data_IF_664232036164
#
_entry.id   IF_664232036164
#
_cell.length_a   1.000
_cell.length_b   1.000
_cell.length_c   1.000
_cell.angle_alpha   90.00
_cell.angle_beta   90.00
_cell.angle_gamma   90.00
#
_symmetry.space_group_name_H-M   'P 1'
#
loop_
_entity.id
_entity.type
_entity.pdbx_description
1 polymer ?
#
# COMPACT_ATOMS: atom_id res chain seq x y z
N UNK A 1 -7.03 -28.13 -8.24
CA UNK A 1 -6.82 -26.78 -8.72
C UNK A 1 -5.36 -27.02 -7.73
N UNK A 2 -3.97 -26.62 -8.30
CA UNK A 2 -3.12 -26.19 -8.11
C UNK A 2 -2.92 -24.98 -6.98
N UNK A 3 -2.67 -25.34 -5.69
CA UNK A 3 -2.76 -23.92 -4.57
C UNK A 3 -1.31 -23.01 -4.91
N UNK A 4 -2.19 -22.34 -5.23
CA UNK A 4 -0.46 -21.47 -5.28
C UNK A 4 0.52 -21.49 -4.39
N UNK A 5 1.58 -21.64 -4.67
CA UNK A 5 2.82 -21.68 -3.56
C UNK A 5 3.58 -20.82 -3.63
N UNK A 6 3.76 -19.88 -2.51
CA UNK A 6 5.17 -19.01 -2.23
C UNK A 6 6.32 -19.36 -3.02
N UNK A 7 6.76 -18.62 -3.69
CA UNK A 7 8.60 -18.23 -4.26
C UNK A 7 9.28 -18.47 -3.06
N UNK A 8 10.85 -18.90 -3.08
CA UNK A 8 11.73 -18.79 -2.15
C UNK A 8 11.85 -17.44 -1.70
N UNK A 9 11.95 -16.16 -2.40
CA UNK A 9 12.18 -15.23 -2.32
C UNK A 9 10.79 -14.31 -1.97
N UNK A 10 9.62 -15.09 -2.42
CA UNK A 10 8.56 -14.06 -1.44
C UNK A 10 8.41 -14.52 0.14
N UNK A 11 9.04 -15.78 0.12
CA UNK A 11 8.86 -16.03 1.64
C UNK A 11 9.92 -14.88 2.02
N UNK A 12 11.04 -15.37 1.99
CA UNK A 12 11.66 -14.40 2.17
C UNK A 12 11.96 -12.60 2.57
N UNK A 13 11.01 -11.85 1.73
CA UNK A 13 10.42 -11.10 1.72
C UNK A 13 9.19 -10.79 3.33
N UNK A 14 8.91 -12.05 2.81
CA UNK A 14 7.67 -11.69 4.38
C UNK A 14 8.33 -12.20 5.45
N UNK A 15 9.42 -12.66 5.78
CA UNK A 15 10.60 -12.89 6.64
C UNK A 15 10.48 -11.32 7.21
N UNK A 16 11.07 -10.73 6.19
CA UNK A 16 11.89 -9.59 6.40
C UNK A 16 10.86 -8.68 7.30
N UNK A 17 9.57 -8.26 6.46
CA UNK A 17 8.57 -7.71 6.77
C UNK A 17 8.39 -7.81 8.71
N UNK A 18 8.14 -9.40 8.68
CA UNK A 18 7.50 -9.99 10.15
C UNK A 18 8.92 -9.41 11.25
N UNK A 19 10.14 -9.33 11.05
CA UNK A 19 11.08 -9.22 11.80
C UNK A 19 11.17 -7.89 11.81
N UNK A 20 10.76 -7.10 11.11
CA UNK A 20 10.53 -5.60 11.15
C UNK A 20 9.57 -5.22 11.64
N UNK A 21 8.23 -5.83 11.60
CA UNK A 21 7.03 -5.50 12.68
C UNK A 21 7.34 -5.58 13.87
N UNK A 22 8.17 -6.98 14.28
CA UNK A 22 8.53 -7.37 15.69
C UNK A 22 9.57 -6.40 16.32
N UNK A 23 10.24 -5.79 15.40
CA UNK A 23 11.55 -4.72 16.26
C UNK A 23 10.66 -3.79 16.68
N UNK A 24 9.76 -3.31 15.72
CA UNK A 24 9.02 -2.08 15.71
C UNK A 24 8.35 -1.82 17.14
N UNK A 25 7.93 -3.15 17.83
CA UNK A 25 7.29 -3.49 18.96
C UNK A 25 8.66 -3.72 20.34
N UNK A 26 9.81 -4.30 20.05
CA UNK A 26 11.40 -4.47 20.76
C UNK A 26 11.80 -3.14 20.96
N UNK A 27 11.90 -2.45 19.74
CA UNK A 27 12.72 -0.89 20.03
C UNK A 27 12.15 0.36 19.81
N UNK A 28 12.55 1.42 20.63
CA UNK A 28 11.87 2.74 20.69
C UNK A 28 11.29 3.15 19.97
N UNK A 29 11.56 3.24 18.48
CA UNK A 29 10.89 3.72 17.29
C UNK A 29 11.05 2.74 16.17
N UNK A 30 10.10 2.97 14.99
CA UNK A 30 10.50 2.59 13.87
C UNK A 30 11.77 2.82 12.87
N UNK A 31 12.35 4.19 12.82
CA UNK A 31 13.28 4.15 13.03
C UNK A 31 15.00 3.26 13.24
N UNK A 32 14.94 2.84 14.25
CA UNK A 32 15.79 2.39 15.22
C UNK A 32 15.25 0.98 14.74
N UNK A 33 14.06 0.31 14.84
CA UNK A 33 13.90 -0.69 14.46
C UNK A 33 14.37 -1.04 12.69
N UNK A 34 14.43 -0.20 11.72
CA UNK A 34 14.37 -0.56 10.71
C UNK A 34 15.94 -0.61 10.73
N UNK A 35 16.71 0.48 10.96
CA UNK A 35 18.15 0.45 10.70
C UNK A 35 18.69 -0.84 11.57
N UNK A 36 18.17 -1.24 13.09
CA UNK A 36 18.78 -2.34 13.00
C UNK A 36 18.10 -3.79 12.58
N UNK A 37 16.84 -3.88 12.05
CA UNK A 37 16.16 -4.99 11.39
C UNK A 37 17.22 -5.13 9.90
N UNK A 38 17.45 -3.95 9.21
CA UNK A 38 18.59 -3.93 8.00
C UNK A 38 19.94 -4.18 8.17
N UNK A 39 20.34 -3.83 9.52
CA UNK A 39 21.88 -4.51 10.30
C UNK A 39 22.10 -5.90 10.15
N UNK A 40 20.66 -6.57 10.62
CA UNK A 40 20.39 -8.02 10.92
C UNK A 40 20.39 -8.92 9.71
N UNK A 41 19.75 -8.11 8.92
CA UNK A 41 19.52 -8.99 7.34
C UNK A 41 19.94 -9.16 6.40
N UNK A 42 21.13 -7.84 6.19
CA UNK A 42 21.73 -7.16 5.24
C UNK A 42 23.14 -7.05 5.76
N UNK A 43 23.71 -7.19 6.82
CA UNK A 43 25.35 -6.80 7.27
C UNK A 43 25.32 -5.45 7.51
N UNK A 44 24.37 -4.05 7.44
CA UNK A 44 24.79 -2.84 7.00
C UNK A 44 22.68 -2.47 7.72
N UNK A 45 23.02 -1.26 8.78
CA UNK A 45 22.05 -0.51 9.15
C UNK A 45 21.98 0.26 7.96
N UNK A 46 20.94 0.51 7.53
CA UNK A 46 20.11 1.46 6.32
C UNK A 46 19.47 2.11 6.88
N UNK A 47 19.75 3.68 6.50
CA UNK A 47 19.72 5.08 7.10
C UNK A 47 17.84 4.81 7.35
N UNK A 48 16.87 5.63 7.94
CA UNK A 48 16.09 5.44 7.35
C UNK A 48 15.43 7.18 8.04
N UNK A 49 14.59 7.07 6.22
CA UNK A 49 13.78 8.93 6.07
C UNK A 49 12.60 8.86 6.52
N UNK A 50 12.14 9.24 7.32
CA UNK A 50 10.68 9.63 8.15
C UNK A 50 9.61 10.31 7.06
N UNK A 51 8.52 10.47 6.41
CA UNK A 51 7.72 11.54 5.66
C UNK A 51 7.31 12.07 6.84
N UNK A 52 7.56 13.66 5.82
CA UNK A 52 7.37 14.75 6.34
C UNK A 52 5.54 14.63 6.93
N UNK A 53 4.86 15.27 7.58
CA UNK A 53 3.24 15.04 7.92
C UNK A 53 2.60 14.17 8.74
N UNK A 54 3.91 12.99 8.58
CA UNK A 54 3.13 11.34 9.28
C UNK A 54 3.62 11.43 10.79
N UNK A 55 3.01 10.48 11.27
CA UNK A 55 2.97 10.52 12.77
C UNK A 55 4.65 9.93 13.05
N UNK A 56 5.26 10.38 13.70
CA UNK A 56 7.22 9.89 14.23
C UNK A 56 6.91 8.71 14.06
N UNK A 57 6.34 7.94 15.19
CA UNK A 57 5.85 6.36 15.75
C UNK A 57 5.34 5.82 14.34
N UNK A 58 5.15 6.40 13.21
CA UNK A 58 4.31 5.07 11.77
C UNK A 58 5.33 4.03 11.37
N UNK A 59 5.77 3.17 11.21
CA UNK A 59 6.52 2.66 10.15
C UNK A 59 6.43 3.20 8.74
N UNK A 60 7.55 2.77 8.32
CA UNK A 60 7.43 3.07 6.90
C UNK A 60 8.80 2.73 6.20
N UNK A 61 8.20 1.58 5.30
CA UNK A 61 9.19 0.63 4.29
C UNK A 61 8.95 0.86 3.05
N UNK A 62 9.92 0.10 2.65
CA UNK A 62 9.75 0.07 0.62
C UNK A 62 10.28 -1.63 0.35
N UNK A 63 9.28 -2.02 -0.16
CA UNK A 63 9.99 -3.45 -0.91
C UNK A 63 10.05 -3.73 -2.48
N UNK A 64 11.50 -3.67 -2.93
CA UNK A 64 11.87 -3.52 -3.94
C UNK A 64 11.58 -4.84 -4.38
N UNK A 65 10.68 -5.15 -5.81
CA UNK A 65 10.88 -5.79 -6.41
C UNK A 65 10.53 -6.05 -7.96
N UNK A 66 11.34 -6.32 -8.70
CA UNK A 66 10.89 -6.35 -10.32
C UNK A 66 9.77 -6.78 -10.59
N UNK A 67 9.06 -6.46 -12.20
CA UNK A 67 7.56 -6.31 -12.59
C UNK A 67 7.78 -7.98 -12.52
N UNK A 68 6.62 -8.70 -12.37
CA UNK A 68 6.15 -9.98 -11.97
C UNK A 68 6.91 -10.60 -11.21
N UNK A 69 7.73 -10.08 -10.34
CA UNK A 69 8.17 -10.20 -9.06
C UNK A 69 6.97 -11.24 -7.54
N UNK A 70 5.16 -10.30 -8.21
CA UNK A 70 4.59 -10.92 -7.46
C UNK A 70 3.73 -9.96 -6.38
N UNK A 71 4.40 -8.54 -7.08
CA UNK A 71 3.91 -7.48 -6.21
C UNK A 71 2.48 -7.37 -5.19
N UNK A 72 1.89 -7.41 -5.90
CA UNK A 72 0.26 -7.50 -5.07
C UNK A 72 -0.02 -8.81 -4.69
N UNK A 73 0.84 -9.83 -5.21
CA UNK A 73 0.36 -11.07 -4.23
C UNK A 73 1.09 -11.11 -2.76
N UNK A 74 2.03 -10.57 -2.92
CA UNK A 74 2.88 -10.22 -1.60
C UNK A 74 2.03 -9.13 -0.49
N UNK A 75 1.51 -8.39 -1.23
CA UNK A 75 1.20 -6.63 -0.50
C UNK A 75 -0.28 -7.69 -0.08
N UNK A 76 -1.67 -8.59 -0.30
CA UNK A 76 -2.21 -9.17 0.04
C UNK A 76 -1.22 -9.88 1.18
N UNK A 77 -0.61 -10.93 1.29
CA UNK A 77 0.12 -11.68 2.06
C UNK A 77 0.59 -10.79 3.64
N UNK A 78 1.22 -9.43 3.18
CA UNK A 78 1.36 -8.57 4.26
C UNK A 78 0.28 -8.09 5.15
N UNK A 79 -1.03 -8.15 4.48
CA UNK A 79 -2.16 -7.69 5.45
C UNK A 79 -1.99 -8.47 6.73
N UNK A 80 -1.94 -9.87 7.11
CA UNK A 80 -1.95 -10.65 7.59
C UNK A 80 -1.01 -10.63 8.66
N UNK A 81 0.80 -9.75 8.19
CA UNK A 81 1.48 -9.66 9.06
C UNK A 81 1.30 -8.79 9.95
N UNK A 82 0.61 -7.03 8.79
CA UNK A 82 0.52 -5.82 9.29
C UNK A 82 -1.07 -6.50 10.52
N UNK A 83 -2.01 -7.19 10.56
CA UNK A 83 -2.48 -7.24 11.97
C UNK A 83 -2.40 -7.72 12.91
N UNK A 84 -1.14 -9.02 12.83
CA UNK A 84 -1.06 -9.69 13.53
C UNK A 84 0.22 -9.14 14.71
N UNK A 85 1.20 -8.94 13.80
CA UNK A 85 2.88 -8.79 13.99
C UNK A 85 3.08 -7.02 14.34
N UNK A 86 2.42 -6.05 13.67
CA UNK A 86 2.40 -4.71 13.64
C UNK A 86 1.23 -4.05 14.99
N UNK A 87 -0.21 -4.07 14.16
CA UNK A 87 -0.93 -3.64 14.88
C UNK A 87 -1.89 -4.42 15.90
N UNK A 88 -1.57 -5.65 15.67
CA UNK A 88 -1.65 -6.75 17.25
C UNK A 88 -3.48 -6.84 17.25
N UNK A 89 -4.34 -6.17 16.24
CA UNK A 89 -5.51 -6.20 16.15
C UNK A 89 -6.37 -7.35 14.77
N UNK A 90 -7.27 -7.62 15.09
CA UNK A 90 -8.27 -8.66 14.49
C UNK A 90 -8.50 -8.09 13.09
N UNK A 91 -8.82 -7.17 13.23
CA UNK A 91 -9.42 -6.44 11.80
C UNK A 91 -8.86 -4.98 11.46
N UNK A 92 -8.42 -4.68 10.71
CA UNK A 92 -7.66 -3.40 10.14
C UNK A 92 -8.64 -2.59 9.25
N UNK A 93 -7.97 -1.46 8.51
CA UNK A 93 -8.96 -0.49 7.23
C UNK A 93 -7.38 -0.63 6.53
N UNK A 94 -6.92 -1.14 5.84
CA UNK A 94 -5.98 -1.16 4.42
C UNK A 94 -6.43 -0.28 3.45
N UNK A 95 -5.74 0.85 3.33
CA UNK A 95 -5.95 1.94 2.39
C UNK A 95 -4.51 1.37 0.95
N UNK A 96 -5.18 0.43 0.19
CA UNK A 96 -5.05 0.18 -1.55
C UNK A 96 -4.72 1.08 -2.53
N UNK A 97 -3.50 1.99 -2.83
CA UNK A 97 -3.42 2.70 -3.14
C UNK A 97 -2.81 2.09 -4.92
N UNK A 98 -3.11 2.02 -5.95
CA UNK A 98 -2.28 1.45 -7.02
C UNK A 98 -2.29 2.78 -7.99
N UNK A 99 -1.66 2.37 -9.12
CA UNK A 99 -0.95 3.92 -9.95
C UNK A 99 -2.29 3.94 -11.16
N UNK A 100 -3.20 3.46 -11.30
CA UNK A 100 -4.25 4.05 -13.09
C UNK A 100 -5.22 3.33 -12.04
N UNK A 101 -6.11 3.97 -12.86
CA UNK A 101 -7.71 3.32 -12.90
C UNK A 101 -8.19 1.95 -13.54
N UNK A 102 -7.29 1.18 -14.59
CA UNK A 102 -7.44 0.22 -15.21
C UNK A 102 -6.91 -0.91 -14.32
N UNK A 103 -5.83 -0.39 -13.53
CA UNK A 103 -4.87 -1.55 -12.55
C UNK A 103 -5.64 -1.41 -11.04
N UNK A 104 -6.85 -0.04 -10.80
CA UNK A 104 -7.83 0.08 -9.92
C UNK A 104 -8.57 -0.98 -10.20
N UNK A 105 -9.52 -1.14 -10.91
CA UNK A 105 -10.58 -2.41 -11.94
C UNK A 105 -10.14 -3.94 -11.68
N UNK A 106 -9.22 -3.99 -12.43
CA UNK A 106 -8.22 -5.70 -12.09
C UNK A 106 -7.98 -5.90 -10.55
N UNK A 107 -7.25 -4.93 -9.90
CA UNK A 107 -7.14 -5.20 -8.47
C UNK A 107 -8.52 -5.85 -7.80
N UNK A 108 -9.52 -4.62 -7.68
CA UNK A 108 -10.47 -5.13 -7.27
C UNK A 108 -11.41 -5.99 -7.49
N UNK A 109 -11.49 -6.68 -9.01
CA UNK A 109 -11.99 -7.97 -9.11
C UNK A 109 -10.90 -9.04 -9.02
N UNK A 110 -9.61 -8.67 -8.82
CA UNK A 110 -9.30 -10.08 -8.62
C UNK A 110 -9.03 -10.21 -7.16
N UNK A 111 -9.30 -8.89 -5.71
CA UNK A 111 -9.50 -9.16 -4.52
C UNK A 111 -10.41 -9.31 -4.18
N UNK A 112 -11.83 -9.58 -4.58
CA UNK A 112 -13.11 -9.93 -4.70
C UNK A 112 -13.02 -11.15 -5.32
N UNK A 113 -12.69 -11.54 -5.66
CA UNK A 113 -12.94 -13.38 -6.68
C UNK A 113 -12.33 -13.81 -5.20
N UNK A 114 -12.62 -14.92 -5.05
CA UNK A 114 -12.66 -15.81 -3.92
C UNK A 114 -11.70 -17.30 -3.89
N UNK A 115 -11.82 -17.25 -5.43
CA UNK A 115 -10.83 -18.59 -6.52
C UNK A 115 -9.53 -17.74 -6.79
N UNK A 116 -9.46 -16.56 -6.54
CA UNK A 116 -7.95 -15.83 -7.09
C UNK A 116 -7.02 -15.99 -6.15
N UNK A 117 -6.04 -16.38 -6.41
CA UNK A 117 -4.80 -16.20 -5.48
C UNK A 117 -4.50 -15.12 -4.05
N UNK A 118 -5.01 -13.72 -4.59
CA UNK A 118 -4.34 -12.35 -4.15
C UNK A 118 -5.77 -12.79 -3.09
N UNK A 119 -6.63 -13.10 -3.34
CA UNK A 119 -8.14 -13.13 -2.18
C UNK A 119 -7.42 -14.38 -1.61
N UNK A 120 -7.08 -15.41 -1.18
CA UNK A 120 -7.06 -16.58 -1.07
C UNK A 120 -5.83 -16.18 -0.24
N UNK A 121 -5.12 -15.55 -0.55
CA UNK A 121 -3.61 -14.69 0.80
C UNK A 121 -4.19 -13.70 1.63
N UNK A 122 -5.57 -12.70 1.21
CA UNK A 122 -6.42 -12.00 1.98
C UNK A 122 -6.42 -12.84 3.17
N UNK A 123 -7.29 -13.59 3.04
CA UNK A 123 -8.07 -14.20 4.00
C UNK A 123 -7.97 -15.08 4.86
N UNK A 124 -5.93 -14.94 5.05
CA UNK A 124 -5.01 -15.11 6.08
C UNK A 124 -5.49 -13.55 7.22
N UNK A 125 -5.51 -12.76 6.81
CA UNK A 125 -5.95 -11.86 7.82
C UNK A 125 -7.26 -12.17 8.27
N UNK A 126 -8.35 -12.70 8.12
CA UNK A 126 -9.45 -13.47 8.60
C UNK A 126 -10.86 -12.84 7.71
N UNK A 127 -11.37 -12.59 8.05
CA UNK A 127 -13.07 -12.18 7.17
C UNK A 127 -12.54 -10.91 6.43
N UNK A 128 -12.76 -10.61 5.31
CA UNK A 128 -12.37 -9.62 3.73
C UNK A 128 -13.49 -9.17 3.64
N UNK A 129 -13.35 -7.66 3.59
CA UNK A 129 -14.16 -6.86 3.00
C UNK A 129 -13.52 -5.87 1.60
N UNK A 130 -13.88 -5.96 0.84
CA UNK A 130 -13.12 -5.07 -0.39
C UNK A 130 -14.21 -4.44 -1.27
N UNK A 131 -13.95 -3.22 -0.76
CA UNK A 131 -14.45 -1.46 -1.25
C UNK A 131 -13.63 -1.05 -2.16
N UNK A 132 -14.06 -0.21 -3.51
CA UNK A 132 -13.70 1.05 -4.19
C UNK A 132 -14.08 1.99 -2.81
N UNK A 133 -13.61 3.13 -3.49
CA UNK A 133 -13.87 4.52 -2.66
C UNK A 133 -15.18 5.05 -2.44
N UNK A 134 -16.19 4.50 -3.64
CA UNK A 134 -17.83 5.13 -3.46
C UNK A 134 -18.33 4.09 -3.07
N UNK A 135 -17.85 2.78 -2.91
CA UNK A 135 -18.68 2.26 -2.03
C UNK A 135 -18.13 2.31 -0.43
N UNK A 136 -17.10 2.76 -0.04
CA UNK A 136 -16.38 3.17 1.28
C UNK A 136 -17.45 4.66 1.60
N UNK A 137 -18.29 5.18 1.70
CA UNK A 137 -18.55 6.34 1.64
C UNK A 137 -20.22 5.53 2.68
N UNK A 138 -20.38 4.26 2.38
CA UNK A 138 -21.76 3.88 2.74
C UNK A 138 -21.26 2.91 3.95
N UNK A 139 -19.98 2.50 3.81
CA UNK A 139 -19.19 1.31 5.46
C UNK A 139 -19.58 1.76 6.31
N UNK A 140 -20.24 0.72 7.00
CA UNK A 140 -20.77 1.04 8.09
C UNK A 140 -19.62 0.48 8.79
N UNK A 141 -20.16 1.27 10.74
CA UNK A 141 -19.31 0.30 11.55
C UNK A 141 -19.21 -0.95 12.01
N UNK A 142 -20.15 -1.66 12.13
CA UNK A 142 -20.15 -3.31 11.88
C UNK A 142 -18.82 -3.88 11.14
N UNK A 143 -18.89 -3.32 9.63
CA UNK A 143 -17.85 -3.92 8.57
C UNK A 143 -16.49 -3.95 9.31
N UNK A 144 -16.29 -2.52 9.64
CA UNK A 144 -14.95 -2.14 9.71
C UNK A 144 -14.19 -3.08 11.57
N UNK A 145 -15.15 -3.59 11.95
CA UNK A 145 -15.54 -4.07 13.38
C UNK A 145 -15.61 -5.53 13.62
N UNK A 146 -16.04 -6.08 12.52
CA UNK A 146 -15.97 -7.63 12.31
C UNK A 146 -15.29 -8.05 10.61
N UNK A 147 -14.72 -7.33 10.13
CA UNK A 147 -13.70 -7.81 8.61
C UNK A 147 -12.69 -6.62 8.67
N UNK A 148 -11.24 -7.14 8.35
CA UNK A 148 -9.99 -6.35 7.57
C UNK A 148 -10.88 -5.83 6.21
N UNK A 149 -10.92 -4.67 5.95
CA UNK A 149 -11.61 -3.64 5.55
C UNK A 149 -10.77 -2.95 4.31
N UNK A 150 -10.42 -3.60 2.87
CA UNK A 150 -9.42 -3.01 1.63
C UNK A 150 -10.18 -2.05 1.34
N UNK A 151 -9.81 -0.55 0.85
CA UNK A 151 -10.71 0.44 0.28
C UNK A 151 -9.06 0.42 -0.85
N UNK A 152 -9.46 0.30 -1.95
CA UNK A 152 -9.02 -0.03 -3.28
C UNK A 152 -9.08 1.68 -4.02
N UNK A 153 -7.90 2.22 -3.88
CA UNK A 153 -7.59 3.46 -4.33
C UNK A 153 -7.01 3.88 -5.49
N UNK A 154 -7.25 4.80 -6.70
CA UNK A 154 -5.84 5.34 -7.09
C UNK A 154 -4.85 6.25 -6.82
N UNK A 155 -4.09 6.72 -7.01
CA UNK A 155 -3.05 7.59 -6.12
C UNK A 155 -3.41 8.63 -6.33
N UNK A 156 -4.20 9.36 -7.62
CA UNK A 156 -4.32 10.19 -8.04
C UNK A 156 -5.92 10.81 -7.36
N UNK A 157 -6.60 9.95 -6.92
CA UNK A 157 -8.09 9.98 -6.42
C UNK A 157 -7.91 10.96 -5.11
N UNK A 158 -6.19 11.11 -4.12
CA UNK A 158 -6.35 12.07 -3.22
C UNK A 158 -6.03 13.54 -3.88
N UNK A 159 -5.42 13.55 -4.78
CA UNK A 159 -4.83 14.60 -5.78
C UNK A 159 -6.15 15.79 -5.14
N UNK A 160 -5.78 17.05 -4.79
CA UNK A 160 -6.49 17.88 -4.56
C UNK A 160 -7.20 18.38 -5.65
N UNK A 161 -6.72 18.39 -7.01
CA UNK A 161 -7.74 18.88 -7.85
C UNK A 161 -8.91 17.90 -8.47
N UNK A 162 -8.78 16.55 -8.06
CA UNK A 162 -9.35 15.26 -8.10
C UNK A 162 -10.65 15.44 -7.46
N UNK A 163 -11.88 15.04 -7.95
CA UNK A 163 -13.44 15.52 -8.08
C UNK A 163 -13.14 13.99 -6.68
N UNK A 164 -12.93 12.62 -7.13
CA UNK A 164 -12.75 12.08 -6.31
C UNK A 164 -11.93 12.29 -4.46
N UNK A 165 -11.12 13.47 -4.45
CA UNK A 165 -10.64 13.62 -3.58
C UNK A 165 -12.03 14.69 -2.51
N UNK A 166 -12.12 15.45 -3.18
CA UNK A 166 -13.40 16.32 -2.45
C UNK A 166 -14.55 15.20 -2.31
N UNK A 167 -15.07 14.64 -2.67
CA UNK A 167 -15.61 13.31 -2.17
C UNK A 167 -15.23 12.73 -0.99
N UNK A 168 -14.29 12.27 -0.67
CA UNK A 168 -13.92 11.99 0.61
C UNK A 168 -13.77 12.51 2.12
N UNK A 169 -13.97 13.99 1.50
CA UNK A 169 -14.27 15.08 2.68
C UNK A 169 -15.20 15.40 2.59
N UNK A 170 -16.49 15.02 1.84
CA UNK A 170 -17.96 15.45 1.77
C UNK A 170 -18.37 14.58 2.71
N UNK A 171 -19.31 15.76 3.62
CA UNK A 171 -20.21 14.87 4.69
C UNK A 171 -20.97 13.90 4.05
N UNK A 172 -21.46 12.76 4.82
CA UNK A 172 -22.12 12.27 4.38
C UNK A 172 -23.76 11.45 5.32
N UNK A 173 -24.48 11.56 5.40
CA UNK A 173 -25.44 10.86 6.47
C UNK A 173 -25.38 9.36 6.33
N UNK A 174 -24.77 8.71 5.81
CA UNK A 174 -24.34 7.28 5.81
C UNK A 174 -23.34 6.95 6.93
N UNK A 175 -22.07 7.55 6.98
CA UNK A 175 -21.27 7.62 7.81
C UNK A 175 -21.50 8.18 9.39
N UNK A 176 -22.82 8.56 9.93
CA UNK A 176 -22.90 9.19 11.12
C UNK A 176 -22.32 8.52 12.15
N UNK A 177 -23.18 6.78 12.17
CA UNK A 177 -23.09 6.11 13.42
C UNK A 177 -21.53 5.72 13.67
N UNK A 178 -20.44 6.20 12.98
CA UNK A 178 -18.93 6.50 13.29
C UNK A 178 -18.81 7.09 14.35
N UNK A 179 -18.80 8.22 14.21
CA UNK A 179 -18.97 9.41 15.02
C UNK A 179 -19.55 9.70 16.20
N UNK A 180 -20.85 8.26 16.79
CA UNK A 180 -21.42 7.91 17.60
C UNK A 180 -20.17 7.89 19.03
N UNK A 181 -20.68 8.42 20.22
CA UNK A 181 -19.82 7.96 21.24
C UNK A 181 -18.60 7.88 21.76
N UNK A 182 -17.76 8.76 20.66
CA UNK A 182 -16.16 9.48 20.42
C UNK A 182 -16.12 9.82 21.85
N UNK A 183 -14.54 9.46 22.27
CA UNK A 183 -14.01 10.08 23.45
C UNK A 183 -13.77 11.46 22.88
N UNK A 184 -13.43 12.41 24.37
CA UNK A 184 -12.83 14.05 24.10
C UNK A 184 -11.36 14.14 22.59
N UNK A 185 -10.50 12.90 23.02
CA UNK A 185 -9.44 12.79 22.64
C UNK A 185 -9.86 12.54 21.17
N UNK A 186 -11.13 11.44 20.99
CA UNK A 186 -11.25 11.22 19.63
C UNK A 186 -11.67 12.36 18.47
N UNK A 187 -12.52 13.18 19.14
CA UNK A 187 -12.92 13.95 18.33
C UNK A 187 -12.01 15.32 17.94
N UNK A 188 -11.05 15.84 19.58
CA UNK A 188 -9.75 16.73 19.17
C UNK A 188 -8.87 15.98 18.20
N UNK A 189 -9.11 15.09 17.62
CA UNK A 189 -8.28 14.43 16.13
C UNK A 189 -8.94 14.89 14.88
N UNK A 190 -10.60 14.44 14.79
CA UNK A 190 -10.85 14.67 13.63
C UNK A 190 -10.48 15.97 12.90
N UNK A 191 -10.85 16.12 11.44
CA UNK A 191 -10.76 17.11 10.38
C UNK A 191 -11.83 17.79 10.73
N UNK A 192 -11.44 19.46 10.71
CA UNK A 192 -12.80 19.91 11.27
C UNK A 192 -12.51 20.95 9.95
N UNK A 193 -13.68 21.51 9.53
CA UNK A 193 -14.19 22.84 8.47
C UNK A 193 -14.91 23.99 9.10
N UNK A 194 -14.06 26.04 8.66
CA UNK A 194 -14.47 26.32 9.03
C UNK A 194 -13.57 27.04 10.40
N UNK A 195 -13.77 28.05 10.84
CA UNK A 195 -12.89 28.84 11.87
C UNK A 195 -14.06 29.23 12.99
N UNK A 196 -13.33 29.46 14.15
CA UNK A 196 -14.25 30.01 15.43
C UNK A 196 -15.40 29.19 15.70
N UNK A 197 -16.58 30.33 15.47
CA UNK A 197 -17.70 29.34 15.93
C UNK A 197 -18.55 28.96 15.10
N UNK A 198 -17.89 28.63 13.63
CA UNK A 198 -18.48 27.79 12.62
C UNK A 198 -17.95 26.63 12.31
N UNK A 199 -16.89 26.44 13.16
CA UNK A 199 -16.18 24.92 13.09
C UNK A 199 -17.11 23.87 13.16
N UNK A 200 -17.30 23.11 12.41
CA UNK A 200 -17.84 21.97 11.78
C UNK A 200 -16.93 20.89 11.82
N UNK A 201 -17.12 19.46 12.05
CA UNK A 201 -16.36 18.06 11.92
C UNK A 201 -17.57 17.49 11.09
N UNK A 202 -16.95 17.21 9.90
CA UNK A 202 -18.30 16.49 8.85
C UNK A 202 -17.97 15.37 9.03
N UNK A 203 -19.01 14.11 8.84
CA UNK A 203 -18.98 12.98 8.91
C UNK A 203 -18.56 12.56 7.70
N UNK A 204 -17.32 12.92 7.40
CA UNK A 204 -16.79 12.12 5.98
C UNK A 204 -15.87 11.03 6.14
N UNK A 205 -15.85 10.32 4.73
CA UNK A 205 -14.47 8.98 5.09
C UNK A 205 -13.45 9.72 5.35
N UNK A 206 -12.97 10.85 5.19
CA UNK A 206 -11.40 11.39 5.41
C UNK A 206 -11.53 11.24 7.02
N UNK A 207 -12.94 11.52 8.07
CA UNK A 207 -12.92 11.35 9.15
C UNK A 207 -12.67 9.82 9.73
N UNK A 208 -14.02 9.20 9.19
CA UNK A 208 -13.48 7.81 9.31
C UNK A 208 -12.39 7.37 9.24
N UNK A 209 -11.63 7.16 8.15
CA UNK A 209 -9.83 6.84 7.79
C UNK A 209 -9.40 6.92 9.15
N UNK A 210 -9.23 8.37 9.10
CA UNK A 210 -8.30 8.73 10.25
C UNK A 210 -8.72 8.63 11.67
N UNK A 211 -10.40 8.23 12.13
CA UNK A 211 -10.24 7.60 13.43
C UNK A 211 -10.20 5.99 13.49
N UNK A 212 -9.81 4.75 12.53
CA UNK A 212 -8.91 4.19 12.25
C UNK A 212 -7.62 3.81 11.41
N UNK A 213 -6.87 4.56 11.51
CA UNK A 213 -6.03 4.90 11.38
C UNK A 213 -5.44 3.91 10.59
N UNK A 214 -5.88 4.07 8.99
CA UNK A 214 -5.18 3.00 7.95
C UNK A 214 -4.26 2.28 7.89
N UNK A 215 -3.83 1.19 7.37
CA UNK A 215 -2.32 1.35 7.08
C UNK A 215 -2.24 1.11 5.44
N UNK A 216 -1.26 1.70 5.14
CA UNK A 216 -1.66 2.45 3.79
C UNK A 216 -0.26 1.10 2.59
N UNK A 217 -0.80 0.71 1.89
CA UNK A 217 -0.35 -0.37 0.99
C UNK A 217 -0.02 0.68 -0.52
N UNK A 218 1.06 0.93 -0.94
CA UNK A 218 1.37 1.55 -2.14
C UNK A 218 2.19 0.61 -3.49
N UNK A 219 1.05 0.32 -3.68
CA UNK A 219 1.70 -0.35 -4.90
C UNK A 219 2.28 0.05 -6.45
N UNK A 220 3.04 -0.25 -6.52
CA UNK A 220 3.84 0.85 -7.56
C UNK A 220 4.58 1.84 -8.19
N UNK A 221 5.24 2.06 -6.95
CA UNK A 221 5.50 3.56 -6.07
C UNK A 221 6.19 4.40 -6.25
N UNK A 222 6.57 4.32 -8.04
CA UNK A 222 7.69 5.11 -8.98
C UNK A 222 6.66 6.08 -9.87
N UNK A 223 5.65 5.65 -9.96
CA UNK A 223 5.10 6.48 -10.74
C UNK A 223 4.36 7.99 -10.91
N UNK A 224 4.46 8.19 -9.38
CA UNK A 224 4.20 9.92 -9.28
C UNK A 224 4.22 10.38 -7.65
N UNK A 225 5.40 10.37 -7.13
CA UNK A 225 5.68 11.17 -5.92
C UNK A 225 5.73 12.22 -5.93
N UNK A 226 4.37 12.72 -5.45
CA UNK A 226 4.24 13.92 -5.71
C UNK A 226 4.22 14.41 -3.87
N UNK A 227 4.94 15.29 -2.97
CA UNK A 227 4.49 15.68 -1.70
C UNK A 227 3.39 15.88 -1.36
N UNK A 228 2.08 16.43 -2.68
CA UNK A 228 1.21 16.45 -2.36
C UNK A 228 0.35 15.41 -2.12
N UNK A 229 0.56 14.25 -2.47
CA UNK A 229 -0.24 12.65 -2.66
C UNK A 229 0.27 12.49 -0.73
N UNK A 230 1.33 12.66 -0.84
CA UNK A 230 1.70 12.05 1.03
C UNK A 230 1.61 12.95 1.50
N UNK A 231 1.09 13.99 1.81
CA UNK A 231 0.75 15.07 3.14
C UNK A 231 -0.86 15.01 2.45
N UNK A 232 -1.71 14.63 2.12
CA UNK A 232 -3.12 14.27 1.82
C UNK A 232 -3.14 12.69 2.67
N UNK A 233 -2.19 12.01 2.26
CA UNK A 233 -2.42 10.52 2.93
C UNK A 233 -2.07 11.00 4.37
N UNK A 234 -1.05 11.67 4.97
CA UNK A 234 -1.04 12.21 6.24
C UNK A 234 -1.94 12.71 6.87
N UNK A 235 -3.31 13.14 6.15
CA UNK A 235 -4.22 14.01 7.30
C UNK A 235 -5.11 12.45 7.61
N UNK A 236 -5.23 11.17 6.95
CA UNK A 236 -5.43 10.18 7.50
C UNK A 236 -5.13 9.84 8.78
N UNK A 237 -4.12 9.87 9.05
CA UNK A 237 -2.97 9.65 10.22
C UNK A 237 -2.81 8.33 10.48
N UNK A 238 -2.16 7.56 9.22
CA UNK A 238 -1.92 6.16 8.93
C UNK A 238 -1.31 5.41 9.94
N UNK A 239 -1.42 4.30 10.23
CA UNK A 239 -0.54 3.39 11.59
C UNK A 239 0.48 2.40 10.90
N UNK A 240 0.63 2.84 9.36
CA UNK A 240 1.96 2.30 8.66
C UNK A 240 2.03 2.37 7.32
N UNK A 241 2.96 2.76 6.81
CA UNK A 241 3.02 2.76 5.19
C UNK A 241 4.01 1.26 4.74
N UNK A 242 3.28 0.63 3.55
CA UNK A 242 3.88 -0.65 2.78
C UNK A 242 4.25 0.12 1.47
N UNK A 243 5.47 -0.03 0.58
CA UNK A 243 5.42 0.64 -0.67
C UNK A 243 5.94 -0.87 -1.55
N UNK A 244 5.59 -0.92 -2.36
CA UNK A 244 6.18 -2.25 -3.18
C UNK A 244 6.48 -1.21 -4.75
N UNK A 245 7.58 -1.17 -4.84
CA UNK A 245 7.98 -0.73 -6.46
C UNK A 245 9.17 -1.38 -7.14
N UNK A 246 9.82 -1.84 -8.05
CA UNK A 246 10.82 -2.07 -8.89
C UNK A 246 12.26 -1.26 -8.56
N UNK A 247 11.82 0.36 -8.91
CA UNK A 247 12.64 1.53 -9.19
C UNK A 247 12.10 2.56 -7.36
N UNK A 248 12.55 2.45 -6.13
CA UNK A 248 12.08 3.01 -5.08
C UNK A 248 12.85 4.67 -5.58
N UNK A 249 12.46 5.17 -5.02
CA UNK A 249 12.83 6.78 -5.03
C UNK A 249 14.17 7.09 -4.01
N UNK A 250 15.30 7.76 -4.59
CA UNK A 250 16.29 7.73 -3.73
C UNK A 250 16.94 9.12 -3.77
N UNK A 251 15.87 10.44 -4.06
CA UNK A 251 16.86 11.58 -4.60
C UNK A 251 15.47 12.52 -4.08
N UNK A 252 14.20 12.76 -4.35
CA UNK A 252 13.37 12.96 -3.80
C UNK A 252 12.64 12.93 -2.17
N UNK A 253 11.90 11.81 -2.24
CA UNK A 253 11.73 11.19 -1.33
C UNK A 253 12.08 9.88 -0.59
N UNK A 254 13.31 9.42 -0.50
CA UNK A 254 13.98 8.38 -0.22
C UNK A 254 13.24 7.08 0.18
N UNK A 255 13.26 6.38 -0.37
CA UNK A 255 12.52 5.02 0.38
C UNK A 255 13.33 4.16 1.02
N UNK A 256 12.61 3.98 2.43
CA UNK A 256 12.91 2.95 3.43
C UNK A 256 12.83 1.53 2.94
N UNK A 257 14.29 1.25 1.70
CA UNK A 257 14.46 -0.25 1.46
C UNK A 257 14.59 -1.18 2.17
N UNK A 258 13.26 -2.03 2.97
CA UNK A 258 13.68 -2.89 4.06
C UNK A 258 14.33 -4.32 3.18
N UNK A 259 14.05 -4.82 2.34
CA UNK A 259 14.20 -5.91 1.36
C UNK A 259 14.37 -5.73 0.18
N UNK A 260 15.17 -6.05 -1.31
CA UNK A 260 15.52 -5.93 -2.37
C UNK A 260 15.50 -7.60 -2.77
N UNK A 261 14.72 -7.71 -3.83
CA UNK A 261 14.75 -8.84 -4.86
C UNK A 261 15.29 -8.44 -5.97
N UNK A 262 16.60 -9.30 -6.19
CA UNK A 262 17.60 -8.80 -7.44
C UNK A 262 16.51 -9.83 -8.81
N UNK A 263 16.98 -9.45 -9.96
CA UNK A 263 16.26 -10.01 -11.16
C UNK A 263 16.70 -11.77 -11.67
N UNK A 264 17.67 -11.71 -10.57
CA UNK A 264 18.30 -13.17 -10.63
C UNK A 264 17.75 -14.58 -9.95
N UNK A 265 17.49 -13.53 -8.58
CA UNK A 265 16.43 -14.29 -7.87
C UNK A 265 15.05 -15.13 -8.66
N UNK A 266 14.21 -14.16 -9.10
CA UNK A 266 13.22 -13.93 -9.92
C UNK A 266 13.58 -14.78 -11.11
N UNK A 267 14.89 -15.18 -11.95
CA UNK A 267 15.12 -16.10 -12.69
C UNK A 267 15.39 -17.32 -12.19
N UNK A 268 15.92 -17.55 -11.05
CA UNK A 268 16.32 -18.86 -10.32
C UNK A 268 15.01 -19.46 -10.16
N UNK A 269 13.92 -18.42 -9.74
CA UNK A 269 12.72 -19.37 -9.81
C UNK A 269 11.37 -19.15 -11.05
N UNK A 270 12.32 -19.40 -12.18
CA UNK A 270 11.31 -19.18 -13.38
C UNK A 270 10.17 -18.19 -13.54
N UNK A 271 10.46 -17.28 -13.00
CA UNK A 271 9.28 -15.81 -12.72
C UNK A 271 9.37 -15.08 -14.14
N UNK A 272 10.88 -15.20 -15.06
CA UNK A 272 10.99 -14.10 -15.88
C UNK A 272 11.48 -14.95 -16.67
N UNK A 273 10.59 -15.59 -18.18
CA UNK A 273 11.24 -15.46 -19.28
C UNK A 273 12.20 -15.02 -20.43
N UNK A 274 13.59 -15.22 -19.74
CA UNK A 274 14.57 -14.38 -20.43
C UNK A 274 15.00 -15.26 -21.85
N UNK A 275 15.46 -15.24 -22.79
CA UNK A 275 16.24 -13.39 -22.49
C UNK A 275 15.48 -12.25 -23.05
N UNK A 276 15.32 -11.29 -21.88
CA UNK A 276 15.28 -10.00 -22.26
C UNK A 276 16.45 -9.42 -23.23
N UNK A 277 16.64 -9.16 -24.66
CA UNK A 277 17.38 -8.40 -25.12
C UNK A 277 16.87 -6.94 -24.98
N UNK A 278 17.63 -5.96 -24.82
CA UNK A 278 17.46 -4.72 -24.56
C UNK A 278 18.27 -4.29 -26.00
N UNK A 279 17.86 -3.84 -26.82
CA UNK A 279 18.78 -2.69 -28.01
C UNK A 279 17.66 -1.92 -27.58
N UNK A 280 18.98 -0.40 -27.85
CA UNK A 280 18.21 1.05 -27.74
C UNK A 280 18.75 1.55 -29.04
N UNK A 281 17.87 1.96 -29.83
CA UNK A 281 17.36 2.58 -31.23
C UNK A 281 16.99 3.73 -31.15
N UNK A 282 18.08 4.85 -31.46
CA UNK A 282 17.65 6.13 -31.12
C UNK A 282 16.71 6.82 -32.50
N UNK A 283 16.59 6.08 -33.37
CA UNK A 283 15.47 6.48 -34.40
C UNK A 283 14.54 5.77 -34.38
N UNK A 284 13.08 6.43 -34.10
CA UNK A 284 12.02 5.74 -33.82
C UNK A 284 11.54 4.83 -35.14
N UNK A 285 11.77 5.31 -36.36
CA UNK A 285 11.35 4.38 -37.49
C UNK A 285 12.08 3.05 -37.38
N UNK A 286 13.42 3.12 -37.30
CA UNK A 286 14.43 2.17 -36.96
C UNK A 286 13.70 1.22 -36.05
N UNK A 287 13.47 1.29 -35.02
CA UNK A 287 13.66 0.80 -33.88
C UNK A 287 11.65 -0.01 -33.94
N UNK A 288 10.57 0.95 -34.68
CA UNK A 288 9.66 0.17 -35.11
C UNK A 288 9.85 -1.06 -36.33
N UNK A 289 10.78 -0.89 -37.35
CA UNK A 289 11.13 -1.63 -38.35
C UNK A 289 11.79 -2.15 -37.86
N UNK A 290 12.44 -2.62 -37.14
CA UNK A 290 13.29 -3.91 -35.56
C UNK A 290 12.34 -4.35 -35.00
N UNK A 291 11.27 -4.03 -34.54
CA UNK A 291 10.53 -4.66 -33.97
C UNK A 291 9.61 -5.47 -34.60
N UNK A 292 8.81 -5.11 -35.75
CA UNK A 292 8.10 -5.73 -36.87
C UNK A 292 8.65 -6.93 -37.33
N UNK A 293 10.02 -6.81 -37.77
CA UNK A 293 11.19 -7.59 -38.34
C UNK A 293 11.22 -9.09 -37.11
N UNK A 294 11.44 -8.29 -35.64
CA UNK A 294 11.38 -9.58 -34.27
C UNK A 294 10.39 -10.44 -34.18
N UNK A 295 8.94 -9.62 -34.70
CA UNK A 295 7.45 -10.19 -33.88
C UNK A 295 7.92 -11.54 -35.03
N UNK A 296 7.76 -10.78 -36.43
CA UNK A 296 7.65 -11.64 -37.68
C UNK A 296 8.56 -13.04 -37.75
N UNK A 297 9.59 -13.16 -37.09
CA UNK A 297 10.49 -13.85 -37.16
C UNK A 297 10.54 -14.86 -36.04
N UNK A 298 9.35 -14.65 -34.94
CA UNK A 298 8.57 -15.24 -33.85
C UNK A 298 7.48 -16.48 -34.52
N UNK A 299 7.33 -16.49 -36.01
CA UNK A 299 5.99 -17.10 -36.49
C UNK A 299 6.89 -18.38 -37.01
#
# INVERSE_FOLDING_TARGET
MSSFAPKTYQSQVLESVQAYFQACHELPSPSIAFTATTERLWGRGNPYNPLSGFPPDMPYFCLRLPTGGGKTWLAAKGVALVNTHLLRCEHSVILWLVPSKPIREQTLRALRDRQHPYHTALREAGPITVLDLEEAKSVTRATLDTSTTIIVATRQAFQVEEEECRKVYQSSGALMHHFDNLSPTQRDELLTEGEGADRITPCSLANVLRLRRPFVIVDEAHNNRTELAFEMLARFRPSGVMELTATPDLERTPSNVLHSVSAAELKAEEMIKLPVVLETEPNWQQCLADAIGRRDALH
#
